data_IF_036125837239
#
_entry.id   IF_036125837239
#
_cell.length_a   1.000
_cell.length_b   1.000
_cell.length_c   1.000
_cell.angle_alpha   90.00
_cell.angle_beta   90.00
_cell.angle_gamma   90.00
#
_symmetry.space_group_name_H-M   'P 1'
#
loop_
_entity.id
_entity.type
_entity.pdbx_description
1 polymer ?
#
# COMPACT_ATOMS: atom_id res chain seq x y z
N UNK A 1 70.29 -20.36 -26.69
CA UNK A 1 68.90 -20.32 -26.22
C UNK A 1 68.51 -19.79 -25.32
N UNK A 2 68.23 -18.34 -24.81
CA UNK A 2 67.80 -18.25 -23.48
C UNK A 2 67.31 -17.02 -23.57
N UNK A 3 66.58 -16.46 -24.67
CA UNK A 3 65.82 -15.29 -24.75
C UNK A 3 64.72 -15.48 -24.74
N UNK A 4 64.08 -16.40 -24.80
CA UNK A 4 62.32 -17.21 -25.07
C UNK A 4 61.82 -17.09 -23.61
N UNK A 5 62.24 -18.21 -22.78
CA UNK A 5 61.55 -17.99 -21.73
C UNK A 5 60.77 -17.22 -20.93
N UNK A 6 61.66 -15.83 -20.91
CA UNK A 6 61.64 -14.74 -20.19
C UNK A 6 60.05 -13.90 -20.47
N UNK A 7 60.01 -13.84 -21.63
CA UNK A 7 59.01 -12.79 -22.87
C UNK A 7 57.86 -13.44 -22.17
N UNK A 8 57.72 -14.80 -22.44
CA UNK A 8 56.90 -15.90 -22.05
C UNK A 8 56.45 -15.64 -20.48
N UNK A 9 57.37 -15.89 -19.84
CA UNK A 9 57.05 -15.45 -18.02
C UNK A 9 56.35 -14.05 -17.80
N UNK A 10 56.68 -13.02 -18.54
CA UNK A 10 56.53 -11.86 -18.36
C UNK A 10 54.84 -11.13 -18.98
N UNK A 11 54.61 -12.05 -19.67
CA UNK A 11 53.22 -11.85 -20.22
C UNK A 11 51.95 -12.58 -19.42
N UNK A 12 52.41 -13.39 -18.68
CA UNK A 12 51.57 -14.18 -17.83
C UNK A 12 51.33 -13.72 -16.75
N UNK A 13 52.54 -12.55 -16.14
CA UNK A 13 51.93 -12.17 -14.90
C UNK A 13 51.14 -10.74 -15.28
N UNK A 14 51.69 -10.42 -16.88
CA UNK A 14 50.83 -9.04 -16.87
C UNK A 14 49.11 -9.43 -17.16
N UNK A 15 48.93 -10.02 -17.70
CA UNK A 15 47.48 -10.83 -17.74
C UNK A 15 46.84 -11.32 -16.74
N UNK A 16 47.25 -11.75 -15.67
CA UNK A 16 46.50 -11.81 -14.40
C UNK A 16 46.75 -10.84 -13.42
N UNK A 17 47.48 -9.63 -13.62
CA UNK A 17 47.33 -8.53 -12.79
C UNK A 17 46.39 -7.47 -13.67
N UNK A 18 46.09 -7.84 -14.95
CA UNK A 18 45.04 -6.92 -15.62
C UNK A 18 43.58 -7.42 -15.21
N UNK A 19 43.27 -8.86 -14.83
CA UNK A 19 42.19 -9.28 -14.63
C UNK A 19 41.26 -9.42 -12.98
N UNK A 20 42.18 -8.62 -12.13
CA UNK A 20 42.02 -8.34 -10.81
C UNK A 20 41.80 -6.89 -10.47
N UNK A 21 41.01 -6.21 -12.07
CA UNK A 21 40.92 -4.66 -11.65
C UNK A 21 39.71 -4.47 -12.69
N UNK A 22 39.36 -5.40 -13.52
CA UNK A 22 37.72 -5.31 -13.54
C UNK A 22 36.66 -5.94 -12.43
N UNK A 23 36.84 -5.32 -11.18
CA UNK A 23 35.96 -5.95 -9.68
C UNK A 23 34.99 -4.70 -10.27
N UNK A 24 33.90 -4.43 -11.06
CA UNK A 24 33.11 -3.36 -10.70
C UNK A 24 32.48 -3.03 -9.99
N UNK A 25 32.90 -2.22 -9.03
CA UNK A 25 32.61 -1.78 -8.53
C UNK A 25 31.35 -0.55 -8.71
N UNK A 26 30.30 -1.87 -8.08
CA UNK A 26 29.04 -1.00 -7.78
C UNK A 26 28.98 -0.74 -6.08
N UNK A 27 29.42 0.23 -5.94
CA UNK A 27 29.53 0.30 -4.72
C UNK A 27 28.39 1.68 -4.53
N UNK A 28 27.17 0.93 -4.17
CA UNK A 28 25.83 1.32 -3.73
C UNK A 28 26.05 1.57 -2.04
N UNK A 29 27.09 2.77 -1.86
CA UNK A 29 27.22 3.12 -0.71
C UNK A 29 26.04 4.07 0.10
N UNK A 30 24.64 2.94 -0.45
CA UNK A 30 23.31 3.24 0.48
C UNK A 30 23.17 2.31 1.21
N UNK A 31 22.51 2.58 2.12
CA UNK A 31 21.99 1.64 3.39
C UNK A 31 20.81 0.99 2.16
N UNK A 32 21.32 -0.57 2.63
CA UNK A 32 20.47 -1.78 1.96
C UNK A 32 19.19 -1.51 2.14
N UNK A 33 18.48 -1.85 1.43
CA UNK A 33 17.00 -1.48 1.30
C UNK A 33 15.71 -2.86 1.04
N UNK A 34 15.22 -3.26 2.08
CA UNK A 34 14.05 -4.55 1.97
C UNK A 34 13.20 -4.14 1.47
N UNK A 35 12.14 -4.81 1.04
CA UNK A 35 10.72 -4.78 0.98
C UNK A 35 10.10 -5.97 1.18
N UNK A 36 9.53 -5.42 1.53
CA UNK A 36 7.80 -6.48 2.17
C UNK A 36 6.93 -6.23 1.37
N UNK A 37 5.41 -7.11 1.20
CA UNK A 37 4.82 -7.01 1.13
C UNK A 37 3.80 -8.11 2.49
N UNK A 38 2.64 -7.23 2.75
CA UNK A 38 1.52 -7.78 3.82
C UNK A 38 0.08 -7.28 3.52
N UNK A 39 -0.51 -8.51 3.22
CA UNK A 39 -2.14 -8.87 2.55
C UNK A 39 -2.56 -8.49 3.66
N UNK A 40 -3.62 -7.72 3.47
CA UNK A 40 -4.35 -7.39 4.50
C UNK A 40 -5.48 -8.24 5.23
N UNK A 41 -5.94 -8.13 5.99
CA UNK A 41 -6.88 -9.51 6.98
C UNK A 41 -8.02 -9.14 6.54
N UNK A 42 -8.30 -10.32 5.81
CA UNK A 42 -9.82 -10.40 5.09
C UNK A 42 -11.28 -10.93 6.00
N UNK A 43 -10.79 -11.57 7.31
CA UNK A 43 -11.69 -11.72 8.52
C UNK A 43 -11.87 -11.00 9.17
N UNK A 44 -10.81 -9.71 9.30
CA UNK A 44 -11.16 -8.36 10.31
C UNK A 44 -12.00 -7.05 9.16
N UNK A 45 -11.25 -6.82 7.96
CA UNK A 45 -12.08 -6.10 7.05
C UNK A 45 -13.09 -6.41 6.67
N UNK A 46 -13.78 -5.18 6.77
CA UNK A 46 -15.01 -4.79 6.56
C UNK A 46 -15.28 -3.33 6.32
N UNK A 47 -16.49 -3.13 6.34
CA UNK A 47 -17.28 -1.81 5.73
C UNK A 47 -18.38 -1.48 6.62
N UNK A 48 -18.70 0.09 6.35
CA UNK A 48 -19.55 0.34 7.91
C UNK A 48 -20.28 1.58 6.57
N UNK A 49 -21.63 1.38 6.56
CA UNK A 49 -22.35 2.25 5.85
C UNK A 49 -23.18 3.13 7.20
N UNK A 50 -23.27 4.23 7.26
CA UNK A 50 -23.75 5.33 8.00
C UNK A 50 -25.04 4.96 8.94
N UNK A 51 -25.19 4.42 9.80
CA UNK A 51 -26.46 4.09 11.02
C UNK A 51 -26.58 2.69 10.78
N UNK A 52 -25.91 1.74 10.04
CA UNK A 52 -26.34 0.18 9.88
C UNK A 52 -24.79 -0.61 10.69
N UNK A 53 -25.01 -1.64 10.93
CA UNK A 53 -23.93 -2.87 11.65
C UNK A 53 -22.81 -2.71 10.35
N UNK A 54 -21.82 -3.36 10.56
CA UNK A 54 -20.88 -3.18 9.77
C UNK A 54 -20.66 -4.58 9.72
N UNK A 55 -20.19 -4.63 8.04
CA UNK A 55 -20.66 -5.91 7.02
C UNK A 55 -18.96 -6.22 7.09
N UNK A 56 -18.66 -7.35 7.72
CA UNK A 56 -17.36 -7.93 7.61
C UNK A 56 -17.19 -9.51 6.88
N UNK A 57 -15.93 -10.10 6.31
CA UNK A 57 -15.73 -11.36 5.79
C UNK A 57 -16.55 -10.90 4.91
N UNK A 58 -16.73 -10.14 3.43
CA UNK A 58 -17.06 -9.78 2.58
C UNK A 58 -16.00 -10.17 1.31
N UNK A 59 -16.70 -10.63 0.22
CA UNK A 59 -15.89 -10.26 -1.23
C UNK A 59 -15.33 -9.31 -1.75
N UNK A 60 -15.91 -7.62 -0.76
CA UNK A 60 -15.25 -6.72 -1.45
C UNK A 60 -15.82 -5.98 -0.62
N UNK A 61 -15.08 -4.97 -0.19
CA UNK A 61 -15.41 -4.04 0.90
C UNK A 61 -15.64 -2.64 -0.21
N UNK A 62 -16.41 -1.49 0.21
CA UNK A 62 -16.92 -0.44 -0.27
C UNK A 62 -16.40 0.70 0.69
N UNK A 63 -16.14 1.79 -0.21
CA UNK A 63 -15.98 3.06 0.23
C UNK A 63 -16.94 4.17 -0.54
N UNK A 64 -17.13 5.34 -0.11
CA UNK A 64 -17.86 6.70 -0.63
C UNK A 64 -19.44 6.87 0.13
N UNK A 65 -19.63 7.92 -1.17
CA UNK A 65 -21.03 8.05 -0.91
C UNK A 65 -22.53 7.69 -2.07
N UNK A 66 -23.05 7.03 -1.51
CA UNK A 66 -24.18 6.21 -2.21
C UNK A 66 -24.85 7.59 -2.82
N UNK A 67 -24.48 7.50 -4.29
CA UNK A 67 -25.35 8.76 -5.13
C UNK A 67 -26.83 8.31 -5.10
N UNK A 68 -27.52 7.24 -4.82
CA UNK A 68 -28.88 7.03 -4.58
C UNK A 68 -29.29 6.82 -2.94
N UNK A 69 -30.72 7.54 -3.11
CA UNK A 69 -31.09 7.10 -1.74
C UNK A 69 -30.63 8.39 -0.55
N UNK A 70 -30.02 9.34 -0.77
CA UNK A 70 -29.90 10.60 -0.04
C UNK A 70 -28.66 10.70 0.42
N UNK A 71 -27.44 10.37 -0.57
CA UNK A 71 -26.07 10.60 -0.03
C UNK A 71 -25.69 9.85 1.08
N UNK A 72 -25.63 8.70 1.55
CA UNK A 72 -25.49 8.11 2.41
C UNK A 72 -23.76 7.60 2.56
N UNK A 73 -23.07 8.05 3.12
CA UNK A 73 -21.78 8.02 3.25
C UNK A 73 -21.52 5.75 4.23
N UNK A 74 -20.19 5.24 3.17
CA UNK A 74 -19.67 4.02 3.57
C UNK A 74 -18.66 4.26 3.41
N UNK A 75 -17.99 3.95 4.50
CA UNK A 75 -16.52 3.28 4.88
C UNK A 75 -15.86 2.25 4.89
N UNK A 76 -14.82 1.84 4.06
CA UNK A 76 -14.33 0.39 4.31
C UNK A 76 -13.22 1.08 5.17
N UNK A 77 -12.45 -0.28 5.60
CA UNK A 77 -11.82 -0.56 7.51
C UNK A 77 -10.81 -1.93 7.14
N UNK A 78 -9.64 -1.65 6.73
CA UNK A 78 -8.95 -2.70 6.45
C UNK A 78 -7.79 -2.68 7.54
N UNK A 79 -7.31 -4.06 7.98
CA UNK A 79 -6.40 -4.07 8.51
C UNK A 79 -4.94 -4.81 8.13
N UNK A 80 -3.70 -4.42 8.40
CA UNK A 80 -2.14 -5.34 7.97
C UNK A 80 -2.07 -5.15 9.47
N UNK A 81 -1.26 -6.55 9.35
CA UNK A 81 -0.20 -7.20 10.67
C UNK A 81 1.15 -6.92 10.05
N UNK A 82 1.36 -5.92 10.77
CA UNK A 82 3.42 -5.41 10.60
C UNK A 82 4.09 -5.81 11.34
N UNK A 83 3.67 -7.04 12.32
CA UNK A 83 4.67 -7.93 12.84
C UNK A 83 5.65 -8.55 12.01
N UNK A 84 5.55 -8.85 10.54
CA UNK A 84 6.13 -9.27 9.83
C UNK A 84 7.76 -8.26 9.33
N UNK A 85 7.37 -7.05 9.74
CA UNK A 85 8.75 -6.19 9.67
C UNK A 85 9.62 -6.57 10.96
N UNK A 86 10.79 -6.57 10.72
CA UNK A 86 12.18 -6.72 11.79
C UNK A 86 11.58 -5.69 13.00
N UNK A 87 12.14 -5.92 14.40
CA UNK A 87 12.27 -5.01 15.04
C UNK A 87 13.22 -4.00 14.84
N UNK A 88 12.26 -2.11 15.20
CA UNK A 88 13.58 -1.29 14.76
C UNK A 88 13.32 -1.19 13.33
N UNK A 89 12.57 -1.61 11.81
CA UNK A 89 12.46 -1.34 10.85
C UNK A 89 12.71 0.11 11.08
N UNK A 90 13.63 0.74 9.56
CA UNK A 90 13.39 1.78 9.69
C UNK A 90 12.46 2.47 8.16
N UNK A 91 11.51 2.77 8.12
CA UNK A 91 10.39 2.50 7.04
C UNK A 91 10.85 4.06 6.55
N UNK A 92 11.29 3.53 5.07
CA UNK A 92 11.51 4.21 3.76
C UNK A 92 10.53 5.01 2.98
N UNK A 93 9.68 3.65 2.44
CA UNK A 93 8.75 4.07 1.97
C UNK A 93 7.28 3.01 2.19
N UNK A 94 6.27 3.48 2.04
CA UNK A 94 5.17 3.09 2.19
C UNK A 94 4.32 3.08 1.00
N UNK A 95 3.59 2.06 0.42
CA UNK A 95 2.40 2.09 -0.67
C UNK A 95 1.20 1.32 -0.29
N UNK A 96 -0.06 1.74 -0.14
CA UNK A 96 -1.34 0.62 -0.02
C UNK A 96 -1.45 0.79 -1.59
N UNK A 97 -1.99 -0.99 -1.96
CA UNK A 97 -2.27 -1.48 -3.06
C UNK A 97 -3.78 -1.59 -3.31
N UNK A 98 -4.72 -1.08 -3.66
CA UNK A 98 -5.90 -1.69 -3.48
C UNK A 98 -6.05 -2.25 -5.29
N UNK A 99 -7.21 -3.22 -5.34
CA UNK A 99 -7.58 -3.36 -6.71
C UNK A 99 -9.19 -2.52 -6.78
N UNK A 100 -9.73 -1.79 -7.53
CA UNK A 100 -11.02 -1.18 -7.28
C UNK A 100 -11.31 -2.00 -8.40
N UNK A 101 -12.82 -2.44 -8.31
CA UNK A 101 -13.35 -3.58 -9.16
C UNK A 101 -14.49 -2.74 -10.13
N UNK A 102 -15.01 -1.91 -9.09
CA UNK A 102 -15.82 -0.87 -10.02
C UNK A 102 -15.85 0.40 -8.88
N UNK A 103 -16.76 1.36 -9.97
CA UNK A 103 -17.32 2.66 -9.18
C UNK A 103 -18.27 3.10 -10.09
N UNK A 104 -19.44 3.11 -8.68
CA UNK A 104 -20.47 3.49 -9.11
C UNK A 104 -21.23 5.01 -8.79
N UNK A 105 -22.34 5.57 -9.67
CA UNK A 105 -22.41 5.46 -10.93
C UNK A 105 -20.98 5.71 -12.27
N UNK A 106 -21.17 5.05 -13.21
CA UNK A 106 -20.24 4.98 -14.52
C UNK A 106 -20.00 6.34 -14.75
N UNK A 107 -20.51 7.65 -14.07
CA UNK A 107 -20.12 9.04 -14.28
C UNK A 107 -19.43 9.62 -12.91
N UNK A 108 -19.07 9.12 -12.08
CA UNK A 108 -19.01 9.05 -10.54
C UNK A 108 -17.19 9.66 -10.83
N UNK A 109 -16.98 10.33 -10.11
CA UNK A 109 -15.62 10.70 -9.54
C UNK A 109 -15.42 10.82 -7.69
N UNK A 110 -14.69 9.71 -7.54
CA UNK A 110 -14.72 9.94 -5.95
C UNK A 110 -13.69 10.02 -5.28
N UNK A 111 -12.84 11.53 -4.74
CA UNK A 111 -11.85 11.94 -4.23
C UNK A 111 -11.64 10.84 -3.18
N UNK A 112 -10.44 10.41 -2.91
CA UNK A 112 -10.35 9.36 -1.65
C UNK A 112 -9.64 9.78 -0.81
N UNK A 113 -9.88 9.78 0.74
CA UNK A 113 -9.50 10.24 1.76
C UNK A 113 -9.17 8.91 2.53
N UNK A 114 -7.74 9.07 2.98
CA UNK A 114 -7.42 7.14 3.88
C UNK A 114 -6.84 8.11 4.97
N UNK A 115 -7.14 7.44 6.26
CA UNK A 115 -7.04 7.65 7.83
C UNK A 115 -6.47 6.58 8.50
N UNK A 116 -5.23 6.65 9.18
CA UNK A 116 -5.08 5.68 10.48
C UNK A 116 -5.93 6.05 11.23
N UNK A 117 -6.57 4.65 11.74
CA UNK A 117 -7.29 4.51 12.65
C UNK A 117 -7.02 3.18 13.63
N UNK A 118 -8.01 3.01 14.92
CA UNK A 118 -7.80 1.52 15.46
C UNK A 118 -9.00 1.60 15.92
N UNK A 119 -9.80 0.41 15.43
CA UNK A 119 -10.58 -0.76 15.88
C UNK A 119 -10.63 -2.12 16.65
N UNK A 120 -11.11 -1.96 17.09
CA UNK A 120 -11.55 -3.62 17.93
C UNK A 120 -11.80 -4.53 17.08
N UNK A 121 -11.27 -5.49 16.59
CA UNK A 121 -11.70 -6.98 15.88
C UNK A 121 -12.63 -7.55 16.66
N UNK A 122 -14.04 -8.04 16.00
CA UNK A 122 -14.55 -7.80 14.60
C UNK A 122 -15.11 -6.39 15.03
N UNK A 123 -15.20 -5.37 13.94
CA UNK A 123 -15.64 -4.07 13.83
C UNK A 123 -16.98 -3.63 14.40
N UNK A 124 -16.85 -2.65 14.73
CA UNK A 124 -18.30 -2.45 15.95
C UNK A 124 -19.02 -1.15 15.11
N UNK A 125 -20.10 -0.45 15.03
CA UNK A 125 -21.13 0.34 14.34
C UNK A 125 -20.08 1.74 14.75
N UNK A 126 -20.46 1.87 16.14
CA UNK A 126 -18.92 2.88 16.70
C UNK A 126 -18.03 3.44 15.80
N UNK A 127 -17.18 2.39 15.36
CA UNK A 127 -15.89 2.29 14.76
C UNK A 127 -16.37 3.25 13.60
N UNK A 128 -17.13 3.73 12.82
CA UNK A 128 -17.93 4.62 12.01
C UNK A 128 -16.86 5.60 12.25
N UNK A 129 -16.93 6.24 13.49
CA UNK A 129 -16.70 7.56 13.95
C UNK A 129 -15.62 7.72 14.44
N UNK A 130 -15.18 6.40 14.69
CA UNK A 130 -13.30 6.78 15.68
C UNK A 130 -12.68 8.15 14.88
N UNK A 131 -11.91 8.43 15.71
CA UNK A 131 -10.82 9.62 15.52
C UNK A 131 -9.55 8.97 14.69
N UNK A 132 -9.26 9.83 13.69
CA UNK A 132 -8.26 9.51 13.02
C UNK A 132 -6.92 9.94 13.88
N UNK A 133 -5.94 8.94 13.38
CA UNK A 133 -4.52 8.66 13.90
C UNK A 133 -3.34 9.94 13.14
N UNK A 134 -2.99 10.89 12.99
CA UNK A 134 -2.39 11.42 12.44
C UNK A 134 -2.69 12.41 11.55
N UNK A 135 -2.15 12.35 10.30
CA UNK A 135 -2.77 13.02 9.07
C UNK A 135 -2.85 12.46 7.80
N UNK A 136 -4.09 12.46 7.36
CA UNK A 136 -4.75 11.57 6.68
C UNK A 136 -4.08 11.61 5.42
N UNK A 137 -3.54 10.78 4.61
CA UNK A 137 -3.88 11.01 3.15
C UNK A 137 -4.85 11.06 1.84
N UNK A 138 -4.89 12.32 1.55
CA UNK A 138 -5.75 12.48 0.23
C UNK A 138 -5.35 12.40 -1.31
N UNK A 139 -6.60 11.46 -1.66
CA UNK A 139 -5.66 11.34 -3.34
C UNK A 139 -7.01 12.12 -4.18
N UNK A 140 -6.37 12.42 -5.21
CA UNK A 140 -6.70 13.07 -6.06
C UNK A 140 -8.03 12.10 -6.68
N UNK A 141 -9.23 12.42 -7.34
CA UNK A 141 -10.63 12.14 -7.84
C UNK A 141 -9.75 10.99 -8.73
N UNK A 142 -10.45 9.66 -8.05
CA UNK A 142 -10.84 8.37 -9.14
C UNK A 142 -11.59 8.42 -10.09
N UNK A 143 -11.84 8.26 -10.92
CA UNK A 143 -12.54 7.88 -12.41
C UNK A 143 -13.09 6.62 -12.75
N UNK A 144 -13.88 5.85 -13.43
CA UNK A 144 -14.51 4.91 -13.72
C UNK A 144 -13.45 4.78 -15.43
N UNK A 145 -13.21 5.99 -15.73
CA UNK A 145 -12.08 5.80 -17.14
C UNK A 145 -10.94 5.58 -16.78
N UNK A 146 -10.01 5.96 -15.33
CA UNK A 146 -8.86 5.82 -14.68
C UNK A 146 -8.71 3.76 -14.71
N UNK A 147 -9.52 3.23 -14.41
CA UNK A 147 -10.07 1.92 -14.44
C UNK A 147 -9.59 1.39 -15.84
N UNK A 148 -9.24 0.25 -16.17
CA UNK A 148 -9.61 -1.20 -17.53
C UNK A 148 -11.56 -0.84 -17.27
N UNK A 149 -11.37 -2.02 -17.94
CA UNK A 149 -12.82 -2.44 -18.33
C UNK A 149 -13.22 -3.86 -17.33
N UNK A 150 -12.59 -4.28 -16.96
CA UNK A 150 -12.54 -5.33 -15.76
C UNK A 150 -12.05 -4.84 -14.36
N UNK A 151 -11.88 -3.87 -13.65
CA UNK A 151 -10.96 -2.90 -12.68
C UNK A 151 -10.10 -2.48 -12.80
N UNK A 152 -8.73 -2.09 -11.96
CA UNK A 152 -7.84 -1.75 -11.32
C UNK A 152 -7.25 -1.73 -10.95
N UNK A 153 -5.79 -1.64 -10.51
CA UNK A 153 -5.13 -1.05 -9.10
C UNK A 153 -4.81 0.11 -9.33
N UNK A 154 -4.62 0.73 -7.91
CA UNK A 154 -4.20 1.96 -7.78
C UNK A 154 -3.20 1.43 -6.35
N UNK A 155 -1.98 2.29 -6.96
CA UNK A 155 -0.95 2.77 -5.50
C UNK A 155 -1.05 3.48 -4.87
N UNK A 156 -0.86 3.92 -3.56
CA UNK A 156 -1.15 4.98 -2.99
C UNK A 156 -0.23 5.08 -1.55
N UNK A 157 0.61 6.32 -1.48
CA UNK A 157 1.69 6.20 -1.20
C UNK A 157 0.97 6.66 0.41
N UNK A 158 1.64 6.06 1.31
CA UNK A 158 0.92 6.09 2.67
C UNK A 158 2.08 5.77 3.73
N UNK A 159 2.94 6.28 3.39
CA UNK A 159 4.46 6.30 4.70
C UNK A 159 4.63 7.10 6.01
N UNK A 160 3.65 8.54 5.41
CA UNK A 160 3.52 9.29 6.73
C UNK A 160 2.42 8.10 8.05
N UNK A 161 1.53 7.47 7.29
CA UNK A 161 0.33 6.80 7.98
C UNK A 161 1.39 5.43 8.26
N UNK A 162 1.81 4.63 7.98
CA UNK A 162 2.55 3.22 8.10
C UNK A 162 3.90 3.99 9.37
N UNK A 163 4.40 4.63 9.17
CA UNK A 163 5.76 5.50 10.49
C UNK A 163 4.81 6.05 11.37
N UNK A 164 3.51 6.19 11.62
CA UNK A 164 3.06 6.35 12.63
C UNK A 164 2.24 5.18 13.10
N UNK A 165 1.56 4.02 13.06
CA UNK A 165 1.27 2.76 12.72
C UNK A 165 2.21 2.64 13.32
N UNK A 166 3.45 2.32 13.10
CA UNK A 166 5.26 1.28 13.50
C UNK A 166 5.54 2.43 14.69
N UNK A 167 5.36 3.23 14.80
CA UNK A 167 5.78 4.14 16.34
C UNK A 167 4.66 3.70 17.29
N UNK A 168 3.42 3.40 16.96
CA UNK A 168 2.29 3.18 18.04
C UNK A 168 2.63 1.30 18.38
N UNK A 169 2.58 0.26 17.44
CA UNK A 169 2.17 -0.86 17.64
C UNK A 169 1.92 -1.52 16.32
N UNK A 170 1.69 -2.69 16.42
CA UNK A 170 1.91 -3.70 15.30
C UNK A 170 0.61 -3.74 14.28
N UNK A 171 -0.20 -2.79 14.15
CA UNK A 171 -1.30 -2.71 12.97
C UNK A 171 -1.08 -1.21 12.59
N UNK A 172 -1.08 -1.82 10.82
CA UNK A 172 -1.75 -0.77 10.38
C UNK A 172 -3.34 -0.46 9.96
N UNK A 173 -3.89 -0.35 10.93
CA UNK A 173 -5.45 -0.41 10.60
C UNK A 173 -5.68 1.59 9.85
N UNK A 174 -6.46 1.48 8.50
CA UNK A 174 -7.09 2.60 7.58
C UNK A 174 -8.46 2.51 7.05
N UNK A 175 -9.07 3.11 7.62
CA UNK A 175 -10.42 3.66 7.13
C UNK A 175 -9.98 4.58 6.03
N UNK A 176 -10.94 4.24 4.76
CA UNK A 176 -10.91 4.90 3.50
C UNK A 176 -12.11 5.47 3.42
N UNK A 177 -12.22 6.84 2.82
CA UNK A 177 -14.10 7.63 2.85
C UNK A 177 -13.43 8.18 1.53
N UNK A 178 -14.71 9.03 1.04
CA UNK A 178 -14.90 10.09 0.10
C UNK A 178 -14.41 11.33 0.69
N UNK A 179 -13.58 11.74 0.23
CA UNK A 179 -12.94 13.47 0.81
C UNK A 179 -14.15 14.58 0.02
N UNK A 180 -14.77 14.73 1.31
CA UNK A 180 -16.09 15.17 0.93
C UNK A 180 -15.61 16.93 -0.01
N UNK A 181 -15.31 16.53 -1.10
CA UNK A 181 -15.58 17.84 -2.02
C UNK A 181 -16.79 18.16 -2.87
N UNK A 182 -16.31 19.33 -3.90
CA UNK A 182 -17.52 19.41 -4.80
C UNK A 182 -17.63 18.41 -6.31
N UNK A 183 -17.79 17.41 -6.05
CA UNK A 183 -17.17 16.33 -6.87
C UNK A 183 -18.92 15.15 -6.89
N UNK A 184 -19.00 14.68 -8.03
CA UNK A 184 -20.18 13.73 -8.40
C UNK A 184 -20.02 12.53 -7.35
N UNK A 185 -20.96 12.51 -6.55
CA UNK A 185 -20.50 11.29 -5.48
C UNK A 185 -20.54 9.99 -6.22
N UNK A 186 -19.95 8.71 -5.17
CA UNK A 186 -19.88 7.60 -5.81
C UNK A 186 -19.30 6.65 -4.53
N UNK A 187 -19.62 5.54 -5.04
CA UNK A 187 -19.21 4.19 -4.14
C UNK A 187 -18.14 3.48 -5.19
N UNK A 188 -17.04 3.50 -4.08
CA UNK A 188 -16.33 2.20 -5.37
C UNK A 188 -16.11 0.50 -4.45
N UNK A 189 -16.13 0.12 -5.34
CA UNK A 189 -15.75 -0.80 -4.94
C UNK A 189 -14.77 -2.29 -4.50
N UNK A 190 -13.97 -2.25 -3.44
CA UNK A 190 -12.34 -2.79 -3.36
C UNK A 190 -12.19 -4.07 -2.80
N UNK A 191 -11.64 -5.19 -3.92
CA UNK A 191 -11.82 -6.37 -3.48
C UNK A 191 -10.93 -6.90 -2.81
N UNK A 192 -11.81 -8.07 -1.69
CA UNK A 192 -10.90 -8.49 -0.86
C UNK A 192 -10.75 -9.98 -1.02
N UNK A 193 -11.44 -10.84 -2.15
CA UNK A 193 -10.62 -12.40 -2.48
C UNK A 193 -9.61 -13.03 -3.75
N UNK A 194 -10.08 -12.35 -4.44
CA UNK A 194 -9.09 -12.38 -5.82
C UNK A 194 -8.14 -11.34 -5.43
N UNK A 195 -8.46 -9.90 -5.42
CA UNK A 195 -6.92 -8.99 -5.46
C UNK A 195 -7.03 -8.50 -3.75
N UNK A 196 -6.84 -8.83 -2.96
CA UNK A 196 -6.63 -8.70 -1.99
C UNK A 196 -5.84 -7.41 -1.68
N UNK A 197 -6.48 -6.48 -0.75
CA UNK A 197 -5.57 -4.91 -0.57
C UNK A 197 -4.44 -5.46 0.14
N UNK A 198 -3.21 -5.15 -0.48
CA UNK A 198 -1.92 -5.22 -0.11
C UNK A 198 -0.72 -3.67 0.07
N UNK A 199 -0.23 -3.96 1.50
CA UNK A 199 0.91 -2.97 1.77
C UNK A 199 2.04 -3.66 1.63
N UNK A 200 2.72 -2.27 0.78
CA UNK A 200 4.27 -2.68 0.28
C UNK A 200 5.04 -1.39 1.51
N UNK A 201 6.22 -2.55 1.79
CA UNK A 201 7.20 -1.54 3.12
C UNK A 201 8.53 -1.83 2.77
N UNK A 202 8.99 -0.80 2.08
CA UNK A 202 10.38 -0.44 1.88
C UNK A 202 10.77 0.09 2.98
N UNK A 203 11.83 -1.14 3.94
CA UNK A 203 12.75 -0.31 5.08
C UNK A 203 13.77 -0.63 5.03
N UNK A 204 14.86 0.12 5.94
CA UNK A 204 16.76 -0.54 6.57
C UNK A 204 16.63 -1.40 7.67
#
# INVERSE_FOLDING_TARGET
MEGIMWKKLSAVFAVLLAVTLTGCGSSNNGPTVFTTQITSSATVDGYIVNGTPPFLGTASVFAGIDPIGGATETRAFLDFDLTSLPPNAAIDFAALRLYINSIQPGGASVPIRIELVEFPPPLITSDFNTPAIGTAVVLDTIRPIDLGINGGYIDIPVTPLVRTAWSRGNFFQVRIMEDLGPVLPGIIEINETNFPPKLRVDFF
#
